data_IF_747430962521
#
_entry.id   IF_747430962521
#
_cell.length_a   1.000
_cell.length_b   1.000
_cell.length_c   1.000
_cell.angle_alpha   90.00
_cell.angle_beta   90.00
_cell.angle_gamma   90.00
#
_symmetry.space_group_name_H-M   'P 1'
#
loop_
_entity.id
_entity.type
_entity.pdbx_description
1 polymer ?
#
# COMPACT_ATOMS: atom_id res chain seq x y z
N UNK A 1 31.69 -16.11 14.64
CA UNK A 1 31.23 -14.39 14.57
C UNK A 1 31.87 -13.95 15.53
N UNK A 2 33.81 -13.38 15.84
CA UNK A 2 33.77 -13.41 16.57
C UNK A 2 34.42 -12.14 17.15
N UNK A 3 33.87 -11.88 18.46
CA UNK A 3 34.45 -10.45 19.29
C UNK A 3 35.21 -9.29 18.88
N UNK A 4 36.06 -10.09 17.88
CA UNK A 4 37.39 -9.07 17.76
C UNK A 4 36.89 -8.46 15.91
N UNK A 5 35.59 -8.86 15.58
CA UNK A 5 35.43 -7.94 14.27
C UNK A 5 34.87 -6.90 14.51
N UNK A 6 33.45 -7.27 15.36
CA UNK A 6 32.82 -5.85 16.50
C UNK A 6 33.29 -5.25 16.89
N UNK A 7 35.32 -5.07 17.37
CA UNK A 7 36.15 -3.93 17.65
C UNK A 7 36.53 -3.30 16.59
N UNK A 8 36.99 -3.96 15.47
CA UNK A 8 37.70 -3.53 14.71
C UNK A 8 37.61 -2.48 13.66
N UNK A 9 35.70 -1.70 14.03
CA UNK A 9 35.86 -0.65 13.16
C UNK A 9 35.40 -0.71 12.04
N UNK A 10 35.82 -2.12 11.53
CA UNK A 10 36.33 -2.14 9.64
C UNK A 10 34.90 -2.20 8.78
N UNK A 11 34.88 -0.98 8.11
CA UNK A 11 33.82 -0.59 7.70
C UNK A 11 33.58 -1.66 6.00
N UNK A 12 34.58 -2.10 6.15
CA UNK A 12 34.67 -3.27 4.59
C UNK A 12 33.81 -4.54 4.74
N UNK A 13 33.97 -5.24 6.33
CA UNK A 13 33.18 -6.28 6.79
C UNK A 13 32.13 -6.01 6.74
N UNK A 14 31.45 -4.76 7.02
CA UNK A 14 29.61 -4.67 7.16
C UNK A 14 29.38 -4.28 6.12
N UNK A 15 29.47 -4.05 5.11
CA UNK A 15 29.40 -3.07 3.60
C UNK A 15 29.88 -4.26 2.48
N UNK A 16 30.84 -5.23 2.53
CA UNK A 16 30.86 -6.51 1.30
C UNK A 16 29.65 -7.35 1.95
N UNK A 17 28.56 -7.74 1.26
CA UNK A 17 28.18 -8.69 0.62
C UNK A 17 29.16 -9.39 -0.30
N UNK A 18 29.87 -11.18 0.01
CA UNK A 18 30.73 -11.38 -0.54
C UNK A 18 30.44 -11.75 -1.77
N UNK A 19 30.20 -11.13 -3.17
CA UNK A 19 29.95 -11.32 -4.72
C UNK A 19 29.89 -12.47 -4.29
N UNK A 20 29.18 -13.50 -4.71
CA UNK A 20 28.95 -15.13 -4.74
C UNK A 20 29.79 -15.17 -5.99
N UNK A 21 30.41 -16.47 -6.52
CA UNK A 21 30.61 -16.89 -7.78
C UNK A 21 29.53 -17.37 -8.69
N UNK A 22 28.61 -17.62 -7.67
CA UNK A 22 27.09 -17.58 -8.57
C UNK A 22 26.25 -16.30 -9.06
N UNK A 23 26.54 -15.33 -8.17
CA UNK A 23 25.89 -13.92 -8.89
C UNK A 23 26.87 -12.78 -9.76
N UNK A 24 28.45 -13.30 -9.85
CA UNK A 24 29.23 -13.05 -10.93
C UNK A 24 29.35 -13.75 -12.14
N UNK A 25 28.87 -15.14 -11.54
CA UNK A 25 28.16 -16.36 -13.22
C UNK A 25 26.74 -15.70 -13.56
N UNK A 26 25.87 -15.49 -12.99
CA UNK A 26 24.96 -15.07 -13.19
C UNK A 26 24.49 -13.77 -14.02
N UNK A 27 25.41 -12.58 -13.52
CA UNK A 27 25.30 -11.61 -14.46
C UNK A 27 26.10 -11.58 -15.79
N UNK A 28 27.72 -12.31 -15.66
CA UNK A 28 28.14 -12.84 -17.04
C UNK A 28 27.22 -13.54 -17.67
N UNK A 29 26.76 -14.59 -17.08
CA UNK A 29 25.48 -15.12 -18.51
C UNK A 29 24.36 -14.52 -19.03
N UNK A 30 24.04 -13.00 -17.84
CA UNK A 30 22.58 -12.54 -18.48
C UNK A 30 23.40 -11.34 -19.45
N UNK A 31 24.78 -11.29 -19.15
CA UNK A 31 25.66 -9.78 -20.23
C UNK A 31 26.02 -10.74 -21.54
N UNK A 32 26.57 -12.10 -21.20
CA UNK A 32 26.60 -12.83 -22.59
C UNK A 32 25.47 -13.23 -23.39
N UNK A 33 24.13 -13.34 -23.02
CA UNK A 33 22.87 -13.67 -23.16
C UNK A 33 22.42 -12.45 -24.18
N UNK A 34 22.62 -11.37 -23.42
CA UNK A 34 21.85 -9.99 -23.85
C UNK A 34 22.61 -9.09 -24.60
N UNK A 35 24.35 -9.74 -24.73
CA UNK A 35 24.67 -9.05 -25.86
C UNK A 35 24.56 -9.17 -27.25
N UNK A 36 24.41 -8.48 -28.26
CA UNK A 36 24.44 -8.62 -29.62
C UNK A 36 25.63 -8.58 -29.89
N UNK A 37 25.59 -10.04 -30.46
CA UNK A 37 27.41 -10.02 -30.86
C UNK A 37 27.55 -9.77 -32.93
N UNK A 38 26.15 -10.29 -33.03
CA UNK A 38 26.74 -10.10 -34.87
C UNK A 38 24.86 -9.37 -35.62
N UNK A 39 25.19 -8.73 -36.24
CA UNK A 39 23.65 -8.11 -37.20
C UNK A 39 23.86 -8.14 -38.44
N UNK A 40 22.81 -8.83 -39.19
CA UNK A 40 23.04 -8.67 -40.60
C UNK A 40 22.21 -7.57 -40.93
N UNK A 41 22.98 -7.19 -42.04
CA UNK A 41 22.60 -5.60 -42.57
C UNK A 41 21.46 -5.96 -43.87
N UNK A 42 20.73 -4.81 -44.06
CA UNK A 42 19.92 -4.97 -45.55
C UNK A 42 20.48 -5.64 -46.64
N UNK A 43 21.42 -5.34 -46.84
CA UNK A 43 22.79 -6.26 -47.90
C UNK A 43 23.08 -7.65 -47.90
N UNK A 44 22.49 -7.72 -46.67
CA UNK A 44 23.18 -9.29 -45.96
C UNK A 44 24.29 -9.63 -45.44
N UNK A 45 25.08 -8.84 -45.48
CA UNK A 45 26.68 -8.45 -45.02
C UNK A 45 26.38 -8.63 -43.36
N UNK A 46 27.07 -8.97 -42.86
CA UNK A 46 27.21 -9.80 -41.44
C UNK A 46 28.21 -8.75 -40.56
N UNK A 47 27.89 -7.51 -39.55
CA UNK A 47 28.39 -6.88 -38.96
C UNK A 47 28.75 -7.24 -37.45
N UNK A 48 30.02 -7.42 -37.07
CA UNK A 48 30.13 -7.77 -35.94
C UNK A 48 30.89 -6.57 -34.55
N UNK A 49 31.66 -5.41 -35.69
CA UNK A 49 32.31 -4.43 -34.76
C UNK A 49 31.28 -3.49 -34.25
N UNK A 50 31.43 -3.28 -33.20
CA UNK A 50 30.23 -2.29 -31.82
C UNK A 50 29.84 -1.16 -32.61
N UNK A 51 31.06 -0.15 -33.50
CA UNK A 51 30.60 0.92 -33.58
C UNK A 51 29.49 0.94 -35.16
N UNK A 52 29.85 -0.09 -36.08
CA UNK A 52 29.20 -0.33 -36.80
C UNK A 52 27.89 -1.00 -36.29
N UNK A 53 27.92 -2.20 -35.11
CA UNK A 53 26.58 -2.56 -34.97
C UNK A 53 25.48 -1.31 -34.80
N UNK A 54 25.96 -0.42 -33.50
CA UNK A 54 25.83 0.70 -33.50
C UNK A 54 24.52 1.88 -34.21
N UNK A 55 25.53 1.63 -35.70
CA UNK A 55 24.52 2.55 -37.08
C UNK A 55 24.08 1.69 -37.42
N UNK A 56 24.20 0.47 -37.84
CA UNK A 56 22.92 -0.56 -38.39
C UNK A 56 21.61 0.07 -37.46
N UNK A 57 21.77 -0.49 -36.30
CA UNK A 57 20.64 -0.75 -35.40
C UNK A 57 19.74 0.90 -35.35
N UNK A 58 21.00 1.74 -35.20
CA UNK A 58 20.56 3.22 -35.44
C UNK A 58 19.70 3.96 -36.81
N UNK A 59 19.74 3.21 -37.90
CA UNK A 59 19.62 3.34 -39.12
C UNK A 59 17.83 2.69 -39.37
N UNK A 60 18.37 1.14 -38.70
CA UNK A 60 17.17 0.65 -38.95
C UNK A 60 16.05 1.28 -38.24
N UNK A 61 16.46 1.38 -37.13
CA UNK A 61 15.10 2.01 -36.32
C UNK A 61 14.70 3.04 -36.49
N UNK A 62 15.65 4.36 -37.02
CA UNK A 62 15.33 5.51 -37.86
C UNK A 62 14.74 5.50 -38.99
N UNK A 63 14.58 4.39 -39.91
CA UNK A 63 13.61 4.29 -40.85
C UNK A 63 12.69 3.27 -40.54
N UNK A 64 12.64 2.58 -39.35
CA UNK A 64 11.29 1.54 -38.94
C UNK A 64 10.45 2.72 -38.28
N UNK A 65 10.61 3.43 -37.54
CA UNK A 65 9.86 5.00 -36.47
C UNK A 65 9.86 6.04 -37.20
N UNK A 66 10.51 6.34 -38.81
CA UNK A 66 10.18 7.16 -39.63
C UNK A 66 8.90 7.33 -40.36
N UNK A 67 7.55 8.09 -40.13
CA UNK A 67 6.08 8.39 -39.78
C UNK A 67 5.94 7.79 -41.64
N UNK A 68 5.68 6.49 -41.41
CA UNK A 68 5.38 5.37 -42.40
C UNK A 68 3.44 6.15 -42.90
N UNK A 69 3.02 6.74 -43.95
CA UNK A 69 1.18 6.82 -44.04
C UNK A 69 0.70 5.60 -43.26
N UNK A 70 -0.23 4.97 -42.27
CA UNK A 70 -0.53 4.12 -42.33
C UNK A 70 -1.62 3.87 -43.13
N UNK A 71 -0.85 2.42 -43.97
CA UNK A 71 -1.81 2.12 -45.17
C UNK A 71 -3.36 1.43 -44.46
N UNK A 72 -4.42 2.08 -44.72
CA UNK A 72 -5.53 1.77 -43.78
C UNK A 72 -5.68 0.12 -44.55
N UNK A 73 -5.17 -0.23 -45.72
CA UNK A 73 -5.54 -1.54 -46.47
C UNK A 73 -4.82 -2.34 -45.93
N UNK A 74 -3.17 -1.62 -45.62
CA UNK A 74 -2.59 -3.41 -44.98
C UNK A 74 -3.48 -3.50 -43.17
N UNK A 75 -3.97 -2.78 -43.04
CA UNK A 75 -4.46 -2.92 -41.24
C UNK A 75 -5.86 -3.87 -41.54
N UNK A 76 -6.75 -3.60 -42.69
CA UNK A 76 -7.59 -4.10 -42.77
C UNK A 76 -7.53 -5.45 -43.82
N UNK A 77 -6.57 -5.69 -44.43
CA UNK A 77 -6.09 -7.13 -44.21
C UNK A 77 -5.29 -8.04 -43.26
N UNK A 78 -4.40 -7.04 -43.15
CA UNK A 78 -4.16 -7.84 -41.23
C UNK A 78 -5.18 -7.95 -40.42
N UNK A 79 -5.83 -7.19 -40.45
CA UNK A 79 -7.47 -7.31 -39.03
C UNK A 79 -8.37 -8.83 -39.82
N UNK A 80 -8.04 -8.99 -41.37
CA UNK A 80 -8.81 -10.03 -42.03
C UNK A 80 -8.40 -10.76 -41.80
N UNK A 81 -6.66 -11.35 -41.55
CA UNK A 81 -6.70 -12.73 -41.00
C UNK A 81 -6.54 -12.79 -39.78
N UNK A 82 -7.53 -12.21 -39.41
CA UNK A 82 -7.30 -12.52 -37.72
C UNK A 82 -8.84 -13.50 -37.96
N UNK A 83 -8.43 -14.48 -37.55
CA UNK A 83 -9.57 -15.57 -37.61
C UNK A 83 -11.09 -15.90 -36.28
N UNK A 84 -10.30 -14.58 -35.22
CA UNK A 84 -11.44 -14.40 -34.19
C UNK A 84 -11.87 -13.02 -34.16
N UNK A 85 -13.03 -12.82 -34.61
CA UNK A 85 -13.07 -11.44 -34.81
C UNK A 85 -14.91 -11.51 -33.98
N UNK A 86 -15.44 -10.76 -32.73
CA UNK A 86 -15.89 -10.75 -31.85
C UNK A 86 -17.37 -10.41 -32.90
N UNK A 87 -18.61 -11.30 -32.30
CA UNK A 87 -19.82 -11.29 -33.82
C UNK A 87 -20.29 -9.83 -33.75
N UNK A 88 -20.99 -9.46 -34.64
CA UNK A 88 -21.53 -8.18 -34.54
C UNK A 88 -22.54 -7.88 -33.61
N UNK A 89 -23.30 -8.78 -33.03
CA UNK A 89 -24.37 -8.32 -32.31
C UNK A 89 -23.44 -8.46 -30.84
N UNK A 90 -22.56 -8.86 -30.56
CA UNK A 90 -21.26 -8.60 -29.31
C UNK A 90 -20.41 -7.23 -29.38
N UNK A 91 -20.42 -6.88 -30.30
CA UNK A 91 -19.67 -5.71 -30.74
C UNK A 91 -20.82 -4.69 -30.46
N UNK A 92 -21.92 -4.73 -30.82
CA UNK A 92 -23.04 -3.90 -30.56
C UNK A 92 -23.13 -3.41 -29.03
N UNK A 93 -23.56 -4.58 -28.23
CA UNK A 93 -23.30 -4.81 -27.35
C UNK A 93 -22.44 -4.37 -26.43
N UNK A 94 -21.09 -4.02 -26.94
CA UNK A 94 -19.90 -3.48 -26.10
C UNK A 94 -20.39 -1.66 -26.01
N UNK A 95 -20.70 -1.64 -27.36
CA UNK A 95 -20.61 -0.41 -27.64
C UNK A 95 -21.50 0.41 -26.71
N UNK A 96 -23.02 -0.05 -26.18
CA UNK A 96 -24.24 -0.02 -26.27
C UNK A 96 -24.55 0.79 -24.68
N UNK A 97 -25.15 1.97 -24.36
CA UNK A 97 -25.20 1.90 -23.02
C UNK A 97 -25.99 1.31 -22.15
N UNK A 98 -25.21 0.76 -20.74
CA UNK A 98 -25.65 0.20 -20.01
C UNK A 98 -26.79 0.38 -19.58
N UNK A 99 -27.74 -0.76 -19.86
CA UNK A 99 -29.76 -1.19 -19.41
C UNK A 99 -29.68 -0.95 -18.00
N UNK A 100 -30.22 -0.87 -17.13
CA UNK A 100 -31.05 -1.09 -15.66
C UNK A 100 -31.28 -2.40 -15.47
N UNK A 101 -31.96 -3.28 -17.18
CA UNK A 101 -32.06 -4.63 -16.98
C UNK A 101 -30.85 -5.52 -16.80
N UNK A 102 -29.72 -4.83 -17.60
CA UNK A 102 -28.25 -5.62 -18.03
C UNK A 102 -27.76 -5.30 -16.35
N UNK A 103 -27.88 -4.19 -15.56
CA UNK A 103 -27.68 -4.57 -14.32
C UNK A 103 -28.26 -5.27 -13.33
N UNK A 104 -29.61 -5.68 -13.58
CA UNK A 104 -30.06 -6.14 -12.71
C UNK A 104 -29.98 -8.08 -12.98
N UNK A 105 -30.03 -8.20 -14.31
CA UNK A 105 -29.30 -9.79 -14.48
C UNK A 105 -27.87 -9.74 -14.42
N UNK A 106 -26.87 -8.61 -14.45
CA UNK A 106 -25.65 -8.97 -13.49
C UNK A 106 -25.55 -9.24 -11.86
N UNK A 107 -26.54 -8.36 -11.34
CA UNK A 107 -26.70 -8.37 -9.73
C UNK A 107 -27.49 -9.79 -9.33
N UNK A 108 -26.69 -10.82 -9.35
CA UNK A 108 -26.91 -12.09 -9.19
C UNK A 108 -26.92 -12.04 -7.46
N UNK A 109 -25.95 -11.67 -6.78
CA UNK A 109 -25.86 -12.02 -5.48
C UNK A 109 -25.25 -10.56 -5.28
N UNK A 110 -25.48 -10.75 -3.72
CA UNK A 110 -25.32 -9.19 -2.33
C UNK A 110 -24.75 -9.78 -1.54
N UNK A 111 -23.56 -8.78 -0.77
CA UNK A 111 -23.12 -9.36 0.34
C UNK A 111 -23.43 -8.15 1.70
N UNK A 112 -24.21 -8.62 2.34
CA UNK A 112 -24.23 -7.66 3.85
C UNK A 112 -23.09 -7.91 4.41
N UNK A 113 -21.81 -6.76 4.40
CA UNK A 113 -20.66 -6.09 5.50
C UNK A 113 -21.19 -4.99 6.38
N UNK A 114 -20.50 -5.80 7.63
CA UNK A 114 -20.57 -4.97 8.70
C UNK A 114 -21.87 -5.46 9.50
N UNK A 115 -22.21 -4.92 10.85
CA UNK A 115 -23.58 -5.00 11.20
C UNK A 115 -25.17 -5.16 10.61
N UNK A 116 -24.89 -4.43 9.38
CA UNK A 116 -26.39 -4.87 8.62
C UNK A 116 -26.88 -6.13 8.60
N UNK A 117 -27.95 -6.44 8.79
CA UNK A 117 -28.83 -7.29 8.37
C UNK A 117 -29.65 -7.12 6.91
N UNK A 118 -29.43 -8.08 5.77
CA UNK A 118 -30.65 -8.25 4.89
C UNK A 118 -31.53 -8.52 5.50
N UNK A 119 -33.19 -8.04 5.22
CA UNK A 119 -34.15 -8.50 5.63
C UNK A 119 -34.77 -9.57 4.61
N UNK A 120 -35.09 -10.70 5.13
CA UNK A 120 -35.52 -11.54 4.11
C UNK A 120 -36.53 -11.22 3.28
N UNK A 121 -37.63 -10.33 3.44
CA UNK A 121 -38.39 -9.68 2.46
C UNK A 121 -38.02 -8.72 1.39
N UNK A 122 -36.39 -8.36 1.76
CA UNK A 122 -35.32 -7.13 0.45
C UNK A 122 -35.13 -8.30 -0.10
N UNK A 123 -34.97 -9.34 -0.15
CA UNK A 123 -33.84 -10.55 -0.72
C UNK A 123 -35.11 -11.14 -1.67
N UNK A 124 -36.71 -11.45 -1.76
CA UNK A 124 -37.46 -11.85 -1.50
C UNK A 124 -37.80 -11.05 -2.94
N UNK A 125 -37.91 -9.40 -2.63
CA UNK A 125 -38.55 -8.33 -3.62
C UNK A 125 -38.02 -7.58 -5.08
N UNK A 126 -35.98 -8.06 -5.06
CA UNK A 126 -34.68 -7.83 -5.44
C UNK A 126 -34.80 -9.12 -6.51
N UNK A 127 -34.91 -10.34 -5.65
CA UNK A 127 -34.52 -11.83 -6.30
C UNK A 127 -33.46 -12.06 -6.21
N UNK A 128 -32.38 -11.06 -5.22
CA UNK A 128 -31.43 -11.67 -5.45
C UNK A 128 -30.73 -12.72 -4.28
N UNK A 129 -29.62 -13.57 -4.56
CA UNK A 129 -29.38 -14.18 -3.68
C UNK A 129 -27.88 -13.21 -2.83
N UNK A 130 -28.16 -13.98 -1.41
CA UNK A 130 -27.56 -13.80 -0.52
C UNK A 130 -25.58 -14.58 -1.02
N UNK A 131 -24.76 -13.47 -1.19
CA UNK A 131 -23.20 -14.14 -1.32
C UNK A 131 -22.93 -15.21 0.09
N UNK A 132 -22.27 -16.23 -0.63
CA UNK A 132 -21.24 -17.01 0.48
C UNK A 132 -20.89 -16.08 1.38
N UNK A 133 -20.03 -16.81 2.67
CA UNK A 133 -19.75 -16.09 3.92
C UNK A 133 -18.46 -14.93 3.59
N UNK A 134 -18.06 -15.22 2.30
CA UNK A 134 -16.48 -14.48 1.66
C UNK A 134 -16.58 -14.18 0.62
N UNK A 135 -16.38 -12.99 0.21
CA UNK A 135 -16.15 -12.21 -1.24
C UNK A 135 -14.76 -12.08 -1.73
N UNK A 136 -13.85 -12.16 -2.85
CA UNK A 136 -12.45 -12.16 -3.21
C UNK A 136 -12.87 -10.16 -3.88
N UNK A 137 -12.54 -9.36 -3.17
CA UNK A 137 -12.20 -8.26 -4.18
C UNK A 137 -11.11 -7.28 -4.03
N UNK A 138 -10.61 -7.27 -5.17
CA UNK A 138 -9.05 -7.04 -5.89
C UNK A 138 -7.75 -7.65 -5.23
N UNK A 139 -8.03 -9.14 -4.81
CA UNK A 139 -7.16 -9.97 -4.15
C UNK A 139 -7.37 -9.44 -2.69
N UNK A 140 -8.40 -9.22 -1.88
CA UNK A 140 -8.29 -9.12 -0.77
C UNK A 140 -10.18 -9.83 -0.39
N UNK A 141 -9.93 -10.67 0.24
CA UNK A 141 -10.82 -11.44 0.79
C UNK A 141 -11.72 -10.48 1.91
N UNK A 142 -12.66 -10.34 2.03
CA UNK A 142 -14.05 -9.36 2.81
C UNK A 142 -15.24 -10.28 2.83
N UNK A 143 -15.73 -10.53 4.09
CA UNK A 143 -16.94 -11.30 4.37
C UNK A 143 -17.26 -11.08 5.91
N UNK A 144 -18.50 -11.57 6.22
CA UNK A 144 -19.24 -11.81 7.08
C UNK A 144 -18.32 -12.28 8.64
N UNK A 145 -17.90 -12.94 8.55
CA UNK A 145 -17.09 -14.41 8.97
C UNK A 145 -15.74 -13.67 8.88
N UNK A 146 -15.35 -12.83 10.02
CA UNK A 146 -14.08 -12.00 10.27
C UNK A 146 -12.40 -13.01 10.36
N UNK A 147 -12.53 -13.85 11.39
CA UNK A 147 -11.76 -15.06 11.39
C UNK A 147 -11.50 -15.39 10.05
N UNK A 148 -11.96 -16.06 9.70
CA UNK A 148 -12.62 -16.57 8.00
C UNK A 148 -11.15 -15.84 7.07
N UNK A 149 -11.58 -14.53 7.18
CA UNK A 149 -11.40 -13.21 6.19
C UNK A 149 -9.45 -12.98 6.59
N UNK A 150 -9.60 -13.37 7.42
CA UNK A 150 -8.02 -12.30 8.48
C UNK A 150 -7.23 -13.88 8.04
N UNK A 151 -7.44 -14.86 8.06
CA UNK A 151 -6.90 -16.58 7.27
C UNK A 151 -7.11 -16.38 6.17
N UNK A 152 -7.99 -15.84 5.19
CA UNK A 152 -7.60 -15.77 3.69
C UNK A 152 -6.75 -14.85 3.37
N UNK A 153 -7.01 -14.01 4.12
CA UNK A 153 -5.99 -12.50 3.64
C UNK A 153 -4.52 -12.77 4.05
N UNK A 154 -3.73 -13.02 5.28
CA UNK A 154 -2.68 -13.51 5.46
C UNK A 154 -1.91 -14.34 5.78
N UNK A 155 -2.86 -15.44 6.25
CA UNK A 155 -1.81 -16.40 6.32
C UNK A 155 -1.15 -17.10 4.94
N UNK A 156 -1.51 -16.84 3.72
CA UNK A 156 -0.72 -17.07 2.76
C UNK A 156 0.25 -16.00 2.27
N UNK A 157 0.31 -14.46 3.02
CA UNK A 157 1.21 -13.83 3.05
C UNK A 157 2.29 -14.23 3.60
N UNK A 158 2.32 -14.65 4.80
CA UNK A 158 3.10 -15.24 6.34
C UNK A 158 3.61 -16.32 5.23
N UNK A 159 2.93 -17.23 4.57
CA UNK A 159 3.88 -18.19 4.52
C UNK A 159 4.97 -17.91 2.95
N UNK A 160 4.61 -16.86 2.07
CA UNK A 160 5.07 -16.50 0.97
C UNK A 160 6.21 -15.92 1.13
N UNK A 161 6.21 -15.01 2.81
CA UNK A 161 7.28 -14.14 3.22
C UNK A 161 8.72 -15.19 3.73
N UNK A 162 7.49 -16.72 4.44
CA UNK A 162 8.20 -17.26 5.16
C UNK A 162 9.47 -18.14 4.09
N UNK A 163 9.12 -18.21 3.22
CA UNK A 163 9.51 -18.93 1.68
C UNK A 163 10.72 -18.63 1.54
N UNK A 164 9.98 -17.26 1.34
CA UNK A 164 10.72 -15.81 0.44
C UNK A 164 12.48 -15.76 1.44
N UNK A 165 12.17 -15.55 3.24
CA UNK A 165 12.61 -15.32 4.04
C UNK A 165 13.93 -16.49 4.35
N UNK A 166 13.51 -17.89 4.03
CA UNK A 166 14.55 -19.22 4.18
C UNK A 166 15.00 -19.55 2.60
N UNK A 167 14.71 -18.73 1.65
CA UNK A 167 15.59 -18.85 0.63
C UNK A 167 16.97 -17.73 0.81
N UNK A 168 16.75 -16.81 0.99
CA UNK A 168 17.42 -16.01 1.35
C UNK A 168 18.78 -16.32 2.35
N UNK A 169 18.11 -16.61 3.38
CA UNK A 169 18.54 -17.47 4.94
C UNK A 169 19.74 -18.45 4.28
N UNK A 170 19.89 -19.12 3.16
CA UNK A 170 21.10 -19.64 3.02
C UNK A 170 22.08 -18.88 1.66
N UNK A 171 22.02 -17.75 1.82
CA UNK A 171 23.05 -16.85 1.53
C UNK A 171 23.63 -15.98 2.89
N UNK A 172 25.57 -15.95 2.80
CA UNK A 172 25.87 -15.08 3.45
C UNK A 172 25.83 -13.67 2.95
N UNK A 173 24.55 -13.32 4.17
CA UNK A 173 24.55 -11.68 4.06
C UNK A 173 24.53 -10.99 4.70
N UNK A 174 25.24 -9.57 5.22
CA UNK A 174 25.40 -8.79 5.91
C UNK A 174 23.96 -8.14 6.80
N UNK A 175 25.07 -7.91 7.67
CA UNK A 175 23.51 -7.21 8.56
C UNK A 175 22.79 -6.39 7.56
N UNK A 176 23.34 -5.23 6.68
CA UNK A 176 22.55 -4.70 5.86
C UNK A 176 22.26 -4.84 5.11
N UNK A 177 22.33 -6.11 4.63
CA UNK A 177 21.81 -6.71 2.83
C UNK A 177 20.54 -7.62 3.62
N UNK A 178 20.76 -7.95 5.02
CA UNK A 178 18.93 -8.43 5.23
C UNK A 178 18.50 -7.54 5.52
N UNK A 179 18.90 -6.41 6.26
CA UNK A 179 17.78 -5.50 6.05
C UNK A 179 16.94 -4.79 4.66
N UNK A 180 18.22 -4.55 3.46
CA UNK A 180 17.72 -4.31 2.59
C UNK A 180 16.90 -5.45 1.77
N UNK A 181 17.10 -6.84 2.28
CA UNK A 181 16.17 -7.61 1.46
C UNK A 181 14.44 -7.76 2.04
N UNK A 182 15.05 -7.97 3.06
CA UNK A 182 13.56 -7.39 4.40
C UNK A 182 12.69 -5.83 3.76
N UNK A 183 13.67 -4.91 3.33
CA UNK A 183 12.62 -3.58 3.23
C UNK A 183 12.13 -3.62 1.18
N UNK A 184 12.91 -3.77 0.43
CA UNK A 184 12.81 -4.19 -0.47
C UNK A 184 11.56 -5.19 -1.32
N UNK A 185 11.89 -6.64 -0.27
CA UNK A 185 11.47 -8.12 -0.93
C UNK A 185 10.61 -8.26 -0.28
N UNK A 186 10.51 -8.50 1.25
CA UNK A 186 9.27 -8.89 2.02
C UNK A 186 8.51 -7.93 2.32
N UNK A 187 8.70 -6.85 2.25
CA UNK A 187 7.79 -5.76 2.89
C UNK A 187 6.93 -5.07 1.61
N UNK A 188 7.87 -4.80 0.60
CA UNK A 188 6.45 -4.84 -0.65
C UNK A 188 5.75 -5.98 -1.02
N UNK A 189 5.40 -7.18 -0.76
CA UNK A 189 4.40 -7.77 -0.41
C UNK A 189 3.32 -7.58 0.29
N UNK A 190 3.17 -6.77 0.95
CA UNK A 190 2.53 -6.22 2.47
C UNK A 190 1.89 -5.31 1.96
N UNK A 191 2.52 -4.12 1.27
CA UNK A 191 1.89 -2.83 1.36
C UNK A 191 0.41 -2.81 0.85
N UNK A 192 0.53 -3.57 -0.49
CA UNK A 192 -1.06 -3.17 -0.99
C UNK A 192 -2.63 -3.87 0.34
N UNK A 193 -1.77 -4.40 0.73
CA UNK A 193 -2.48 -5.21 1.70
C UNK A 193 -2.99 -4.27 3.34
N UNK A 194 -1.70 -3.66 3.39
CA UNK A 194 -1.41 -2.60 4.31
C UNK A 194 -2.81 -1.66 4.41
N UNK A 195 -2.34 -1.04 3.22
CA UNK A 195 -3.02 -0.38 2.62
C UNK A 195 -4.89 -0.27 2.85
N UNK A 196 -4.82 -0.98 2.64
CA UNK A 196 -6.34 -1.26 2.54
C UNK A 196 -7.14 -2.04 4.08
N UNK A 197 -6.71 -3.02 4.44
CA UNK A 197 -7.04 -3.89 5.66
C UNK A 197 -6.39 -4.02 6.60
N UNK A 198 -6.23 -3.73 7.61
CA UNK A 198 -5.58 -3.82 9.02
C UNK A 198 -5.09 -5.39 9.30
N UNK A 199 -3.54 -5.02 9.63
CA UNK A 199 -2.91 -6.40 10.15
C UNK A 199 -3.73 -6.08 11.79
N UNK A 200 -4.01 -7.54 11.92
CA UNK A 200 -4.11 -8.55 13.05
C UNK A 200 -2.97 -8.41 13.85
N UNK A 201 -3.08 -8.24 15.18
CA UNK A 201 -1.93 -8.47 16.09
C UNK A 201 -1.23 -9.42 16.07
N UNK A 202 -2.19 -10.86 15.68
CA UNK A 202 -1.12 -12.19 15.72
C UNK A 202 -0.21 -12.40 14.90
N UNK A 203 -1.03 -11.62 13.41
CA UNK A 203 0.40 -11.70 12.05
C UNK A 203 1.30 -10.87 12.76
N UNK A 204 0.95 -10.04 13.09
CA UNK A 204 2.15 -8.62 12.98
C UNK A 204 3.16 -9.67 13.79
N UNK A 205 2.88 -9.74 14.80
CA UNK A 205 4.04 -10.21 15.98
C UNK A 205 4.44 -11.68 15.07
N UNK A 206 3.91 -12.50 14.70
CA UNK A 206 4.29 -13.57 14.01
C UNK A 206 5.21 -13.30 12.70
N UNK A 207 4.84 -12.10 11.75
CA UNK A 207 5.85 -11.22 10.77
C UNK A 207 7.72 -10.49 11.43
N UNK A 208 6.94 -10.00 12.51
CA UNK A 208 8.01 -9.06 13.40
C UNK A 208 8.84 -10.11 14.07
N UNK A 209 8.54 -11.31 14.47
CA UNK A 209 9.28 -12.63 14.82
C UNK A 209 10.07 -13.10 14.05
N UNK A 210 9.56 -13.45 12.41
CA UNK A 210 10.22 -14.17 10.86
C UNK A 210 11.15 -13.14 10.35
N UNK A 211 10.96 -11.61 11.24
CA UNK A 211 11.71 -11.20 10.14
C UNK A 211 13.70 -10.87 11.58
N UNK A 212 13.32 -10.59 12.59
CA UNK A 212 14.38 -10.63 13.48
C UNK A 212 14.45 -12.21 13.45
N UNK A 213 14.35 -13.13 13.41
CA UNK A 213 14.78 -14.38 13.16
C UNK A 213 15.69 -14.34 12.00
N UNK A 214 15.50 -14.10 10.94
CA UNK A 214 16.13 -13.81 9.72
C UNK A 214 17.34 -12.67 9.73
N UNK A 215 17.31 -11.40 10.22
CA UNK A 215 18.06 -10.63 10.88
C UNK A 215 18.84 -11.01 11.51
N UNK A 216 18.70 -11.56 12.65
CA UNK A 216 19.90 -12.15 13.26
C UNK A 216 20.33 -13.42 13.39
N UNK A 217 20.33 -14.37 12.34
CA UNK A 217 20.49 -15.49 11.58
C UNK A 217 20.14 -16.80 13.14
N UNK A 218 18.74 -16.68 13.74
CA UNK A 218 18.24 -17.15 14.19
C UNK A 218 19.11 -17.22 15.59
N UNK A 219 19.95 -15.59 15.99
CA UNK A 219 20.36 -15.11 17.73
C UNK A 219 19.40 -14.64 17.88
N UNK A 220 19.61 -14.54 19.70
CA UNK A 220 18.91 -13.36 20.24
C UNK A 220 18.93 -12.28 19.47
N UNK A 221 18.34 -11.48 19.64
CA UNK A 221 18.65 -9.27 18.86
C UNK A 221 19.61 -9.10 19.45
N UNK A 222 20.91 -8.55 19.65
CA UNK A 222 22.00 -7.65 20.01
C UNK A 222 21.65 -6.44 20.94
N UNK A 223 20.23 -5.65 19.93
CA UNK A 223 20.17 -4.26 19.91
C UNK A 223 18.29 -4.39 19.68
N UNK A 224 18.10 -3.79 20.82
CA UNK A 224 16.67 -3.30 20.79
C UNK A 224 15.87 -3.11 19.96
N UNK A 225 14.73 -3.12 19.55
CA UNK A 225 13.72 -3.68 18.12
C UNK A 225 13.33 -1.70 17.78
N UNK A 226 13.05 -0.81 19.25
CA UNK A 226 13.61 0.50 18.48
C UNK A 226 14.80 1.34 18.20
N UNK A 227 15.89 0.85 18.73
CA UNK A 227 16.82 1.27 18.32
C UNK A 227 17.01 0.80 16.60
N UNK A 228 16.33 -0.58 16.53
CA UNK A 228 16.77 -1.28 14.77
C UNK A 228 16.64 -0.47 14.30
N UNK A 229 14.83 0.20 14.28
CA UNK A 229 14.19 1.28 13.21
C UNK A 229 14.87 2.27 13.14
N UNK A 230 15.42 2.79 14.08
CA UNK A 230 15.92 4.18 13.27
C UNK A 230 17.19 4.31 12.47
N UNK A 231 17.13 5.60 11.71
CA UNK A 231 17.87 5.90 10.43
C UNK A 231 19.48 5.33 10.87
N UNK A 232 20.20 5.19 10.11
CA UNK A 232 21.69 4.70 10.18
C UNK A 232 22.23 5.81 10.61
N UNK A 233 21.86 7.15 10.44
CA UNK A 233 22.54 8.35 10.86
C UNK A 233 22.69 8.21 12.52
N UNK A 234 21.41 7.87 13.28
CA UNK A 234 21.04 7.89 14.43
C UNK A 234 21.52 6.81 15.20
N UNK A 235 22.36 5.77 14.28
CA UNK A 235 22.70 4.33 14.75
C UNK A 235 21.84 3.44 14.88
N UNK A 236 21.08 3.34 14.27
CA UNK A 236 19.86 2.64 13.57
C UNK A 236 20.34 1.65 12.18
N UNK A 237 19.91 0.80 12.12
CA UNK A 237 19.37 0.11 10.82
C UNK A 237 18.64 0.01 9.34
N UNK A 238 17.77 1.37 10.07
CA UNK A 238 16.53 1.60 8.81
C UNK A 238 15.55 0.58 8.73
N UNK A 239 15.63 -0.26 9.78
CA UNK A 239 14.34 -1.33 9.58
C UNK A 239 13.36 -1.05 9.78
N UNK A 240 12.29 -1.60 8.59
CA UNK A 240 11.04 -1.13 8.51
C UNK A 240 10.08 -1.92 9.45
N UNK A 241 9.39 -0.60 10.27
CA UNK A 241 8.51 -1.27 10.95
C UNK A 241 6.99 -1.05 10.63
N UNK A 242 6.37 -2.26 10.26
CA UNK A 242 4.83 -2.66 9.55
C UNK A 242 3.61 -1.41 10.45
N UNK A 243 3.62 -0.94 11.82
CA UNK A 243 2.76 -0.25 12.11
C UNK A 243 2.69 1.28 11.36
N UNK A 244 4.12 1.69 11.96
CA UNK A 244 4.33 2.82 10.89
C UNK A 244 4.35 3.09 9.58
N UNK A 245 4.39 1.89 8.98
CA UNK A 245 4.04 1.77 7.76
C UNK A 245 3.00 2.20 7.22
N UNK A 246 2.31 1.28 8.10
CA UNK A 246 0.29 1.16 8.31
C UNK A 246 -0.41 2.46 8.40
N UNK A 247 0.27 3.51 9.60
CA UNK A 247 0.31 4.94 9.65
C UNK A 247 0.38 5.76 8.81
N UNK A 248 1.68 5.58 8.16
CA UNK A 248 1.74 5.98 7.35
C UNK A 248 0.93 6.71 5.72
N UNK A 249 0.65 5.24 5.49
CA UNK A 249 -0.84 5.23 4.69
C UNK A 249 -2.11 6.09 4.49
N UNK A 250 -2.45 5.58 6.34
CA UNK A 250 -3.74 6.12 6.47
C UNK A 250 -3.64 7.84 6.54
N UNK A 251 -2.08 7.93 7.04
CA UNK A 251 -2.14 9.52 6.68
C UNK A 251 -2.38 10.28 5.40
N UNK A 252 -1.90 9.37 4.38
CA UNK A 252 -1.98 9.72 3.08
C UNK A 252 -3.26 9.76 2.90
N UNK A 253 -4.06 8.82 3.37
CA UNK A 253 -5.33 8.89 2.85
C UNK A 253 -6.14 9.95 3.52
N UNK A 254 -5.64 10.25 4.93
CA UNK A 254 -6.21 11.56 5.79
C UNK A 254 -5.78 13.19 4.92
N UNK A 255 -4.50 12.97 4.45
CA UNK A 255 -4.35 14.35 3.46
C UNK A 255 -4.99 14.85 2.85
N UNK A 256 -5.61 13.14 2.04
CA UNK A 256 -6.98 13.89 0.93
C UNK A 256 -8.08 13.74 1.52
N UNK A 257 -8.62 13.19 2.78
CA UNK A 257 -9.32 13.54 2.90
C UNK A 257 -9.97 14.82 3.36
N UNK A 258 -8.68 15.99 4.15
CA UNK A 258 -8.42 17.22 4.00
C UNK A 258 -8.70 17.99 2.96
N UNK A 259 -7.82 17.55 1.85
CA UNK A 259 -7.53 18.42 1.00
C UNK A 259 -9.09 18.69 0.04
N UNK A 260 -9.43 20.01 0.19
CA UNK A 260 -11.07 20.53 -0.36
C UNK A 260 -10.81 20.24 -2.34
N UNK A 261 -10.33 20.46 -2.63
CA UNK A 261 -10.11 20.49 -3.83
C UNK A 261 -10.13 18.59 -4.60
N UNK A 262 -9.66 18.04 -3.54
CA UNK A 262 -10.14 16.47 -4.16
C UNK A 262 -11.53 16.27 -3.45
N UNK A 263 -12.16 15.67 -4.94
CA UNK A 263 -13.83 15.56 -5.24
C UNK A 263 -13.42 13.80 -5.11
N UNK A 264 -13.97 13.10 -4.21
CA UNK A 264 -14.55 11.43 -4.09
C UNK A 264 -15.12 10.83 -3.18
N UNK A 265 -15.69 9.74 -3.74
CA UNK A 265 -17.29 9.64 -3.23
C UNK A 265 -16.68 9.07 -1.53
N UNK A 266 -15.54 8.41 -1.41
CA UNK A 266 -15.44 7.30 -0.50
C UNK A 266 -15.43 8.79 0.87
N UNK A 267 -15.22 10.10 0.59
CA UNK A 267 -14.83 11.20 1.51
C UNK A 267 -15.94 11.23 2.46
N UNK A 268 -17.55 11.51 1.72
CA UNK A 268 -18.97 11.11 2.13
C UNK A 268 -19.23 9.97 3.09
N UNK A 269 -18.75 8.78 2.84
CA UNK A 269 -18.58 7.60 3.32
C UNK A 269 -17.27 7.82 5.14
N UNK A 270 -16.70 8.09 4.64
CA UNK A 270 -15.77 8.85 5.67
C UNK A 270 -16.41 9.50 7.00
N UNK A 271 -16.77 10.85 6.43
CA UNK A 271 -17.11 12.00 7.23
C UNK A 271 -18.58 11.01 7.94
N UNK A 272 -19.49 10.31 6.94
CA UNK A 272 -20.46 9.83 7.50
C UNK A 272 -20.11 8.62 8.62
N UNK A 273 -19.17 8.26 8.37
CA UNK A 273 -18.56 7.19 10.08
C UNK A 273 -18.07 8.47 11.21
N UNK A 274 -17.56 9.13 10.59
CA UNK A 274 -17.27 10.02 11.73
C UNK A 274 -17.88 10.89 12.17
N UNK A 275 -18.83 11.24 11.45
CA UNK A 275 -20.26 12.01 12.41
C UNK A 275 -20.90 11.11 12.90
N UNK A 276 -21.34 10.09 13.18
CA UNK A 276 -21.89 8.96 13.80
C UNK A 276 -21.03 8.31 15.32
N UNK A 277 -20.31 9.15 15.29
CA UNK A 277 -18.90 8.92 16.63
C UNK A 277 -19.36 9.17 17.95
N UNK A 278 -20.01 8.77 18.84
CA UNK A 278 -20.59 8.82 19.82
C UNK A 278 -21.91 9.69 19.89
N UNK A 279 -22.38 10.17 19.09
CA UNK A 279 -23.33 10.87 18.68
C UNK A 279 -23.02 12.84 18.64
N UNK A 280 -21.57 12.51 18.49
CA UNK A 280 -21.46 13.88 18.34
C UNK A 280 -21.13 15.05 17.36
N UNK A 281 -21.57 13.68 16.28
CA UNK A 281 -22.19 15.13 14.67
C UNK A 281 -20.00 15.69 14.49
N UNK A 282 -19.51 15.21 14.94
CA UNK A 282 -17.68 15.80 14.75
C UNK A 282 -17.02 15.75 13.30
N UNK A 283 -18.45 15.24 12.01
CA UNK A 283 -17.12 15.00 10.64
C UNK A 283 -16.17 15.22 11.02
N UNK A 284 -15.11 16.05 10.27
CA UNK A 284 -13.43 16.64 10.03
C UNK A 284 -13.43 16.64 11.22
N UNK A 285 -14.37 17.21 12.35
CA UNK A 285 -13.69 18.02 13.82
C UNK A 285 -13.29 16.98 14.60
N UNK A 286 -13.34 15.62 14.55
CA UNK A 286 -13.08 14.11 14.99
C UNK A 286 -11.77 14.44 15.32
N UNK A 287 -10.77 15.00 14.22
CA UNK A 287 -9.68 15.06 14.04
C UNK A 287 -8.67 15.85 15.10
N UNK A 288 -9.57 16.85 15.79
CA UNK A 288 -9.03 17.80 16.49
C UNK A 288 -9.65 17.39 17.95
N UNK A 289 -10.41 15.94 18.34
CA UNK A 289 -10.29 15.88 19.70
C UNK A 289 -8.91 14.75 20.17
N UNK A 290 -8.84 14.65 21.39
CA UNK A 290 -7.48 13.98 22.12
C UNK A 290 -8.49 12.78 22.52
N UNK A 291 -8.86 11.56 21.79
CA UNK A 291 -9.10 10.39 21.72
C UNK A 291 -8.30 9.15 22.74
N UNK A 292 -7.12 9.73 22.98
CA UNK A 292 -6.13 8.41 23.40
C UNK A 292 -6.55 7.59 24.70
N UNK A 293 -7.49 7.79 25.14
CA UNK A 293 -8.09 7.51 26.29
C UNK A 293 -9.41 6.55 26.31
N UNK A 294 -9.87 7.08 24.66
CA UNK A 294 -11.25 6.36 24.61
C UNK A 294 -11.01 5.30 23.65
N UNK A 295 -12.51 4.54 24.23
CA UNK A 295 -12.51 3.10 23.26
C UNK A 295 -13.30 3.53 21.81
N UNK A 296 -12.95 3.18 20.62
CA UNK A 296 -13.19 3.70 19.40
C UNK A 296 -13.65 2.69 18.96
N UNK A 297 -14.40 1.71 19.67
CA UNK A 297 -15.06 0.37 19.36
C UNK A 297 -15.88 0.42 18.20
N UNK A 298 -16.67 1.70 18.17
CA UNK A 298 -18.12 1.92 17.47
C UNK A 298 -17.71 2.33 15.90
N UNK A 299 -16.64 2.69 15.76
CA UNK A 299 -15.89 2.69 14.39
C UNK A 299 -15.68 1.67 13.54
N UNK A 300 -15.80 0.91 12.28
CA UNK A 300 -14.85 0.35 11.60
C UNK A 300 -13.18 0.20 11.66
N UNK A 301 -12.80 -0.60 12.27
CA UNK A 301 -11.20 -1.21 12.28
C UNK A 301 -10.46 -0.15 11.36
N UNK A 302 -10.87 -0.10 10.17
CA UNK A 302 -10.12 0.93 9.54
C UNK A 302 -10.22 2.62 9.75
N UNK A 303 -11.28 2.78 10.13
CA UNK A 303 -11.44 4.09 10.41
C UNK A 303 -10.81 4.51 11.86
N UNK A 304 -11.09 3.14 12.88
CA UNK A 304 -10.22 3.61 14.16
C UNK A 304 -8.26 3.78 13.86
N UNK A 305 -8.10 2.79 12.72
CA UNK A 305 -6.87 3.09 12.86
C UNK A 305 -6.45 4.23 11.74
N UNK A 306 -6.92 5.07 11.02
CA UNK A 306 -7.15 6.61 10.71
C UNK A 306 -7.15 7.39 11.82
N UNK A 307 -8.19 7.32 12.68
CA UNK A 307 -7.78 8.21 14.14
C UNK A 307 -6.45 8.14 14.52
N UNK A 308 -6.29 7.08 15.00
CA UNK A 308 -4.81 6.43 15.78
C UNK A 308 -3.67 7.17 15.33
N UNK A 309 -3.74 7.24 13.80
CA UNK A 309 -2.25 7.34 12.95
C UNK A 309 -2.36 8.90 12.87
N UNK A 310 -3.46 9.40 12.99
CA UNK A 310 -3.76 11.30 13.37
C UNK A 310 -3.38 11.72 14.71
N UNK A 311 -3.33 10.77 15.98
CA UNK A 311 -3.69 11.10 16.79
C UNK A 311 -1.90 10.59 17.31
N UNK A 312 -1.09 9.90 16.54
CA UNK A 312 0.51 9.43 16.80
C UNK A 312 1.28 10.96 16.60
N UNK A 313 0.57 11.70 15.70
CA UNK A 313 0.95 12.77 15.07
C UNK A 313 0.91 14.47 15.12
N UNK A 314 -0.59 14.24 15.97
CA UNK A 314 -1.01 15.36 16.32
C UNK A 314 -0.07 16.28 16.77
N UNK A 315 0.21 16.21 18.35
CA UNK A 315 1.55 16.79 18.81
C UNK A 315 2.89 17.67 18.36
N UNK A 316 2.83 17.08 16.88
CA UNK A 316 4.05 17.61 16.05
C UNK A 316 3.15 18.32 15.16
N UNK A 317 2.05 18.78 14.98
CA UNK A 317 1.28 19.29 14.55
C UNK A 317 0.89 21.17 14.65
N UNK A 318 1.29 22.05 14.31
CA UNK A 318 1.00 23.22 14.90
C UNK A 318 -0.45 23.58 14.69
N UNK A 319 -1.08 23.95 15.00
CA UNK A 319 -3.17 24.10 14.64
C UNK A 319 -2.95 25.68 14.97
N UNK A 320 -2.58 27.00 14.18
CA UNK A 320 -3.25 28.04 14.33
C UNK A 320 -4.96 28.42 14.64
N UNK A 321 -5.00 28.40 15.32
CA UNK A 321 -6.28 28.69 16.37
C UNK A 321 -6.42 30.48 16.22
N UNK A 322 -7.22 30.86 15.56
CA UNK A 322 -7.80 32.22 15.32
C UNK A 322 -9.07 32.58 16.06
N UNK A 323 -9.61 34.10 16.04
CA UNK A 323 -10.92 33.97 16.64
C UNK A 323 -12.10 33.88 15.44
N UNK A 324 -11.77 33.86 14.26
CA UNK A 324 -12.69 33.69 13.39
C UNK A 324 -12.82 32.04 13.46
N UNK A 325 -11.78 30.88 13.40
CA UNK A 325 -11.87 29.51 13.66
C UNK A 325 -11.75 29.13 15.24
N UNK A 326 -12.31 29.82 16.16
CA UNK A 326 -12.19 28.96 17.31
C UNK A 326 -13.72 28.40 17.38
N UNK A 327 -14.66 28.94 16.58
CA UNK A 327 -16.13 28.73 16.86
C UNK A 327 -16.07 27.44 15.66
N UNK A 328 -15.21 26.75 15.07
CA UNK A 328 -15.33 25.70 14.39
C UNK A 328 -14.99 24.58 15.20
N UNK A 329 -14.11 24.54 15.92
CA UNK A 329 -13.30 23.71 16.47
C UNK A 329 -13.99 23.01 17.55
N UNK A 330 -14.18 21.61 17.80
CA UNK A 330 -14.73 20.63 18.70
C UNK A 330 -14.28 21.96 20.17
N UNK A 331 -15.15 21.81 20.93
CA UNK A 331 -15.21 22.26 22.64
C UNK A 331 -15.00 21.28 23.53
N UNK A 332 -15.58 20.15 23.02
CA UNK A 332 -14.85 19.08 24.03
C UNK A 332 -13.61 17.90 23.67
N UNK A 333 -12.98 17.80 24.46
CA UNK A 333 -11.63 16.94 24.20
C UNK A 333 -10.67 17.92 23.09
N UNK A 334 -10.85 19.00 23.35
CA UNK A 334 -9.74 19.41 22.42
C UNK A 334 -8.78 20.19 23.42
N UNK A 335 -7.40 19.33 23.12
CA UNK A 335 -6.13 19.40 23.90
C UNK A 335 -6.03 21.03 24.11
N UNK A 336 -6.27 21.58 23.06
CA UNK A 336 -6.02 23.35 22.98
C UNK A 336 -7.17 23.80 23.78
N UNK A 337 -8.18 23.02 24.55
CA UNK A 337 -8.82 24.14 25.37
C UNK A 337 -9.10 23.46 26.85
N UNK A 338 -8.03 24.30 27.81
CA UNK A 338 -7.44 23.69 29.28
C UNK A 338 -8.34 24.26 29.83
N UNK A 339 -9.28 23.87 31.01
CA UNK A 339 -10.57 24.31 31.45
C UNK A 339 -9.71 24.50 33.36
N UNK A 340 -8.83 25.65 33.14
CA UNK A 340 -8.21 26.00 34.41
C UNK A 340 -8.94 26.89 35.40
N UNK A 341 -10.36 27.81 34.93
CA UNK A 341 -10.91 28.01 36.22
C UNK A 341 -12.66 27.99 35.26
N UNK A 342 -13.96 27.82 35.91
CA UNK A 342 -14.95 27.51 35.52
C UNK A 342 -15.95 28.73 34.81
N UNK A 343 -15.35 29.46 33.80
CA UNK A 343 -15.70 30.32 33.00
C UNK A 343 -15.19 30.46 31.53
N UNK A 344 -15.43 29.30 30.46
CA UNK A 344 -15.59 29.84 29.13
C UNK A 344 -16.41 30.57 28.39
N UNK A 345 -15.53 32.16 28.26
CA UNK A 345 -16.26 33.14 27.81
C UNK A 345 -15.64 33.47 26.10
N UNK A 346 -16.70 33.66 25.67
CA UNK A 346 -16.69 33.78 24.05
C UNK A 346 -16.67 35.63 23.79
N UNK A 347 -15.76 36.27 24.18
CA UNK A 347 -15.92 37.71 23.75
C UNK A 347 -15.06 38.11 22.07
N UNK A 348 -15.76 39.05 21.62
CA UNK A 348 -15.35 38.91 20.12
C UNK A 348 -14.09 39.40 19.74
N UNK A 349 -12.76 39.66 20.19
CA UNK A 349 -11.97 39.76 20.28
C UNK A 349 -10.71 38.84 20.55
N UNK A 350 -10.78 38.51 21.38
CA UNK A 350 -9.46 37.17 21.65
C UNK A 350 -10.46 36.09 22.86
N UNK A 351 -10.29 34.67 22.67
CA UNK A 351 -9.94 33.78 23.81
C UNK A 351 -8.99 33.84 24.43
N UNK A 352 -8.94 35.04 25.54
CA UNK A 352 -7.56 35.29 26.86
C UNK A 352 -8.46 34.77 28.04
N UNK A 353 -8.25 33.70 28.58
CA UNK A 353 -7.92 33.46 30.15
C UNK A 353 -7.62 34.52 30.61
N UNK A 354 -8.08 35.69 31.54
CA UNK A 354 -7.53 36.64 32.53
C UNK A 354 -7.98 36.58 34.37
N UNK A 355 -7.30 36.33 34.85
CA UNK A 355 -6.81 36.41 36.49
C UNK A 355 -8.31 36.77 36.83
#
# INVERSE_FOLDING_TARGET
>A
MSIAILRSKSQWALESDRNTAYFLKLEKYRQNKNVISEIKDCDGKIVTETNDLLDVIHDYYKHFFSCVSIDMHSVDELLNNVNVKIDDEDVEMCDDEISIEEIEKSLKEVLALGKGKICSNDLKIWKIKECDEVLQLLGIWVGKNKSLCEKLNWEGKVQSITKLLNFWKMRHLTLHGRVSVISALLMSKLWYTLMVVNIPEKYCILIKKKCLEFLWNNKPPLVAYEVIINKVVDGGLNFPDIMQKMYAFRLKYLSRLLDENYCAIWKQTCLYFFSKFENMNLGIEILFCDLRNRKIDALPEFYQSLILSWQSICENVDIEVNSENVFDIPLFLNPNITNVESEIRFTEKTARFMD
#
